data_IF_744510550895
#
_entry.id   IF_744510550895
#
_cell.length_a   1.000
_cell.length_b   1.000
_cell.length_c   1.000
_cell.angle_alpha   90.00
_cell.angle_beta   90.00
_cell.angle_gamma   90.00
#
_symmetry.space_group_name_H-M   'P 1'
#
loop_
_entity.id
_entity.type
_entity.pdbx_description
1 polymer ?
#
# COMPACT_ATOMS: atom_id res chain seq x y z
N UNK A 1 5.22 -72.15 35.66
CA UNK A 1 5.03 -71.97 37.05
C UNK A 1 6.41 -73.33 37.50
N UNK A 2 7.73 -72.59 37.72
CA UNK A 2 8.87 -72.78 37.67
C UNK A 2 8.95 -73.49 39.00
N UNK A 3 9.54 -74.87 39.09
CA UNK A 3 9.70 -75.38 40.63
C UNK A 3 10.67 -74.44 40.85
N UNK A 4 9.98 -74.00 42.21
CA UNK A 4 11.18 -73.24 42.81
C UNK A 4 11.82 -74.79 44.10
N UNK A 5 12.82 -74.76 43.91
CA UNK A 5 13.67 -75.64 44.58
C UNK A 5 13.42 -75.52 46.19
N UNK A 6 13.04 -76.59 46.99
CA UNK A 6 13.43 -76.54 48.25
C UNK A 6 14.54 -76.36 48.76
N UNK A 7 14.80 -75.58 49.95
CA UNK A 7 15.59 -74.92 50.89
C UNK A 7 15.49 -76.52 51.68
N UNK A 8 16.61 -77.56 51.82
CA UNK A 8 16.66 -78.51 52.69
C UNK A 8 17.55 -78.70 53.45
N UNK A 9 18.78 -77.31 53.58
CA UNK A 9 19.76 -77.19 54.62
C UNK A 9 19.31 -76.30 55.47
N UNK A 10 19.35 -77.28 56.87
CA UNK A 10 18.80 -76.28 58.58
C UNK A 10 19.15 -74.84 58.70
N UNK A 11 20.46 -74.74 58.23
CA UNK A 11 21.22 -73.56 58.79
C UNK A 11 20.67 -72.08 57.88
N UNK A 12 20.74 -72.47 56.70
CA UNK A 12 19.88 -72.10 55.12
C UNK A 12 18.20 -71.75 55.64
N UNK A 13 17.73 -72.62 56.00
CA UNK A 13 15.97 -72.86 56.07
C UNK A 13 15.99 -71.65 57.57
N UNK A 14 16.66 -71.93 58.41
CA UNK A 14 16.29 -70.99 59.26
C UNK A 14 16.98 -69.43 59.33
N UNK A 15 17.65 -69.39 58.53
CA UNK A 15 18.12 -67.90 58.00
C UNK A 15 17.07 -67.09 57.31
N UNK A 16 16.75 -68.07 55.92
CA UNK A 16 15.51 -67.66 55.18
C UNK A 16 14.48 -67.55 55.64
N UNK A 17 13.80 -68.02 56.86
CA UNK A 17 12.82 -68.23 57.98
C UNK A 17 13.12 -66.92 58.34
N UNK A 18 14.01 -66.01 59.04
CA UNK A 18 14.11 -65.04 59.96
C UNK A 18 13.99 -64.36 59.12
N UNK A 19 14.49 -63.92 57.82
CA UNK A 19 14.47 -63.20 57.22
C UNK A 19 13.33 -62.64 56.67
N UNK A 20 12.26 -64.07 56.13
CA UNK A 20 11.08 -63.70 56.29
C UNK A 20 10.01 -63.20 57.06
N UNK A 21 10.41 -63.63 58.32
CA UNK A 21 9.86 -62.81 59.93
C UNK A 21 9.86 -61.54 59.76
N UNK A 22 11.25 -60.85 59.59
CA UNK A 22 11.33 -59.74 59.09
C UNK A 22 10.79 -58.81 58.25
N UNK A 23 10.52 -59.42 57.28
CA UNK A 23 10.10 -58.99 56.12
C UNK A 23 8.54 -58.47 56.47
N UNK A 24 8.15 -59.55 57.33
CA UNK A 24 6.24 -59.86 57.33
C UNK A 24 6.30 -59.05 58.74
N UNK A 25 7.13 -58.54 59.74
CA UNK A 25 7.07 -57.49 60.79
C UNK A 25 7.18 -56.04 60.12
N UNK A 26 7.88 -55.96 59.26
CA UNK A 26 8.19 -54.64 58.59
C UNK A 26 7.46 -53.86 57.62
N UNK A 27 6.54 -54.94 56.91
CA UNK A 27 5.28 -54.19 56.70
C UNK A 27 4.20 -52.82 56.84
N UNK A 28 3.90 -53.10 58.16
CA UNK A 28 3.46 -52.70 59.17
C UNK A 28 4.14 -50.50 59.23
N UNK A 29 5.39 -50.78 59.09
CA UNK A 29 6.06 -49.49 58.77
C UNK A 29 5.90 -48.60 57.56
N UNK A 30 5.37 -49.34 56.24
CA UNK A 30 5.69 -49.10 55.05
C UNK A 30 4.26 -48.40 54.72
N UNK A 31 4.57 -47.04 54.41
CA UNK A 31 3.29 -46.10 53.83
C UNK A 31 2.50 -46.72 52.43
N UNK A 32 3.73 -46.74 51.88
CA UNK A 32 2.91 -46.89 50.34
C UNK A 32 2.55 -48.22 49.92
N UNK A 33 1.16 -48.56 49.99
CA UNK A 33 0.42 -49.68 49.78
C UNK A 33 1.25 -50.37 48.74
N UNK A 34 1.64 -50.27 47.25
CA UNK A 34 2.17 -51.12 46.84
C UNK A 34 3.78 -51.63 47.38
N UNK A 35 4.17 -51.02 48.42
CA UNK A 35 6.05 -51.21 48.67
C UNK A 35 5.28 -52.64 49.63
N UNK A 36 4.14 -52.23 50.36
CA UNK A 36 3.37 -53.11 51.43
C UNK A 36 3.20 -54.56 50.50
N UNK A 37 2.43 -54.44 49.68
CA UNK A 37 1.91 -55.70 48.39
C UNK A 37 3.32 -56.42 48.38
N UNK A 38 4.72 -55.85 47.82
CA UNK A 38 5.65 -56.17 47.27
C UNK A 38 6.59 -56.75 48.24
N UNK A 39 6.92 -56.40 49.83
CA UNK A 39 7.22 -56.78 50.56
C UNK A 39 6.62 -58.07 50.84
N UNK A 40 4.90 -58.14 51.25
CA UNK A 40 4.44 -58.99 51.79
C UNK A 40 4.05 -60.39 50.99
N UNK A 41 4.26 -60.20 49.38
CA UNK A 41 4.26 -60.91 48.22
C UNK A 41 5.85 -61.41 48.22
N UNK A 42 6.94 -60.82 48.78
CA UNK A 42 8.32 -61.56 48.71
C UNK A 42 8.29 -62.30 49.69
N UNK A 43 7.56 -61.81 51.10
CA UNK A 43 7.62 -62.74 52.27
C UNK A 43 7.27 -64.15 52.19
N UNK A 44 5.33 -63.92 51.97
CA UNK A 44 4.96 -65.32 51.46
C UNK A 44 6.16 -66.27 49.95
N UNK A 45 6.85 -65.62 49.22
CA UNK A 45 7.76 -66.35 48.50
C UNK A 45 8.63 -67.40 49.21
N UNK A 46 9.44 -66.30 50.30
CA UNK A 46 10.24 -66.70 50.59
C UNK A 46 10.11 -68.28 51.98
N UNK A 47 8.46 -67.76 52.60
CA UNK A 47 8.24 -69.07 53.16
C UNK A 47 7.63 -70.24 52.51
N UNK A 48 7.34 -69.67 51.15
CA UNK A 48 6.85 -70.58 50.04
C UNK A 48 8.28 -71.49 49.89
N UNK A 49 9.16 -71.15 49.76
CA UNK A 49 10.59 -72.01 49.40
C UNK A 49 10.60 -72.87 50.65
N UNK A 50 10.37 -72.67 52.05
CA UNK A 50 10.53 -73.09 53.32
C UNK A 50 9.94 -74.62 53.59
N UNK A 51 8.97 -74.93 52.67
CA UNK A 51 8.04 -75.57 52.55
C UNK A 51 7.34 -75.95 54.06
N UNK A 52 7.52 -77.31 54.79
CA UNK A 52 6.81 -77.92 56.21
C UNK A 52 7.67 -77.21 57.37
N UNK A 53 8.79 -76.66 56.64
CA UNK A 53 9.59 -75.72 57.75
C UNK A 53 8.68 -74.97 58.76
N UNK A 54 8.63 -75.55 60.26
CA UNK A 54 8.24 -74.51 61.21
C UNK A 54 6.56 -73.97 60.89
N UNK A 55 6.20 -73.01 61.10
CA UNK A 55 4.57 -72.57 60.25
C UNK A 55 5.31 -71.76 58.87
N UNK A 56 5.85 -72.26 58.26
CA UNK A 56 6.12 -71.56 56.66
C UNK A 56 5.07 -71.48 55.93
N UNK A 57 4.16 -72.66 56.25
CA UNK A 57 3.34 -72.66 54.52
C UNK A 57 2.01 -72.00 55.42
N UNK A 58 2.11 -71.88 56.61
CA UNK A 58 0.47 -71.19 57.00
C UNK A 58 0.87 -69.26 56.56
N UNK A 59 1.86 -68.89 57.61
CA UNK A 59 2.94 -67.94 57.08
C UNK A 59 2.98 -67.61 55.92
N UNK A 60 3.48 -68.26 55.04
CA UNK A 60 3.12 -68.14 53.17
C UNK A 60 1.68 -68.06 53.61
N UNK A 61 0.54 -68.57 53.63
CA UNK A 61 -0.74 -68.76 52.78
C UNK A 61 -1.39 -66.72 53.61
N UNK A 62 -0.90 -67.25 55.32
CA UNK A 62 -1.19 -65.87 55.33
C UNK A 62 -0.82 -64.04 54.82
N UNK A 63 0.45 -64.00 54.23
CA UNK A 63 1.01 -63.27 54.11
C UNK A 63 0.74 -62.86 52.52
N UNK A 64 0.03 -63.81 51.95
CA UNK A 64 -0.43 -63.50 50.46
C UNK A 64 -2.10 -63.19 50.89
N UNK A 65 -2.59 -63.47 51.15
CA UNK A 65 -4.12 -63.58 51.89
C UNK A 65 -3.71 -61.64 52.10
N UNK A 66 -3.02 -61.51 53.33
CA UNK A 66 -2.46 -59.86 53.78
C UNK A 66 -1.98 -58.92 52.81
N UNK A 67 -1.08 -59.66 51.25
CA UNK A 67 -0.86 -58.81 50.53
C UNK A 67 -2.08 -58.58 49.49
N UNK A 68 -2.93 -58.85 49.16
CA UNK A 68 -4.07 -59.07 48.71
C UNK A 68 -5.30 -58.34 49.12
N UNK A 69 -5.80 -58.12 50.24
CA UNK A 69 -6.45 -57.26 51.13
C UNK A 69 -5.56 -55.64 50.86
N UNK A 70 -3.69 -55.51 51.15
CA UNK A 70 -3.41 -54.37 50.87
C UNK A 70 -3.52 -53.83 49.66
N UNK A 71 -3.46 -54.63 48.73
CA UNK A 71 -3.61 -54.62 47.60
C UNK A 71 -5.07 -54.08 46.84
N UNK A 72 -5.94 -54.80 47.31
CA UNK A 72 -7.50 -54.08 47.45
C UNK A 72 -7.74 -52.43 47.86
N UNK A 73 -7.06 -52.84 48.53
CA UNK A 73 -7.55 -51.54 49.59
C UNK A 73 -7.19 -50.23 49.38
N UNK A 74 -5.55 -50.51 48.72
CA UNK A 74 -4.60 -49.10 48.28
C UNK A 74 -5.01 -49.26 46.85
N UNK A 75 -5.51 -49.84 46.23
CA UNK A 75 -6.00 -49.75 44.61
C UNK A 75 -7.47 -49.01 44.58
N UNK A 76 -8.33 -49.38 45.29
CA UNK A 76 -9.56 -48.57 45.59
C UNK A 76 -9.49 -46.89 46.14
N UNK A 77 -8.53 -47.21 47.27
CA UNK A 77 -8.11 -45.25 47.67
C UNK A 77 -7.74 -44.63 46.61
N UNK A 78 -6.82 -45.22 45.98
CA UNK A 78 -6.36 -44.37 44.67
C UNK A 78 -6.78 -44.08 43.49
N UNK A 79 -7.56 -44.96 43.44
CA UNK A 79 -8.59 -45.10 42.11
C UNK A 79 -9.89 -43.67 42.29
N UNK A 80 -9.99 -43.98 43.92
CA UNK A 80 -11.42 -42.81 44.41
C UNK A 80 -10.53 -41.32 44.30
N UNK A 81 -9.35 -40.90 44.88
CA UNK A 81 -8.30 -40.47 44.75
C UNK A 81 -8.65 -39.99 42.99
N UNK A 82 -8.28 -40.53 42.09
CA UNK A 82 -8.40 -40.21 40.56
C UNK A 82 -9.51 -39.63 40.27
N UNK A 83 -10.92 -40.02 40.88
CA UNK A 83 -11.87 -39.67 40.48
C UNK A 83 -12.57 -38.12 41.38
N UNK A 84 -11.33 -38.07 42.52
CA UNK A 84 -11.52 -36.54 43.10
C UNK A 84 -11.08 -35.86 42.26
N UNK A 85 -9.74 -35.94 41.48
CA UNK A 85 -8.48 -35.05 40.93
C UNK A 85 -9.65 -35.03 39.46
N UNK A 86 -10.28 -35.74 38.80
CA UNK A 86 -11.09 -35.58 37.89
C UNK A 86 -12.09 -34.49 38.39
N UNK A 87 -13.01 -34.68 39.07
CA UNK A 87 -14.14 -33.62 38.89
C UNK A 87 -13.36 -32.38 39.38
N UNK A 88 -12.38 -31.89 40.26
CA UNK A 88 -11.94 -30.60 40.33
C UNK A 88 -10.95 -29.65 39.02
N UNK A 89 -10.76 -30.86 38.10
CA UNK A 89 -9.90 -30.45 37.12
C UNK A 89 -10.78 -29.31 36.07
N UNK A 90 -10.08 -28.61 36.03
CA UNK A 90 -10.77 -27.16 35.04
C UNK A 90 -9.43 -26.86 34.01
N UNK A 91 -8.38 -27.21 33.87
CA UNK A 91 -7.29 -26.48 33.00
C UNK A 91 -7.15 -27.96 32.32
N UNK A 92 -6.50 -27.66 31.37
CA UNK A 92 -5.16 -28.61 30.48
C UNK A 92 -4.46 -29.83 31.33
N UNK A 93 -3.56 -28.89 31.92
CA UNK A 93 -2.49 -30.07 33.03
C UNK A 93 -3.60 -30.42 34.04
N UNK A 94 -4.29 -30.07 34.64
CA UNK A 94 -5.46 -30.60 36.00
C UNK A 94 -5.79 -32.12 34.99
N UNK A 95 -5.99 -32.37 33.76
CA UNK A 95 -6.41 -33.39 33.20
C UNK A 95 -5.42 -34.30 32.90
N UNK A 96 -4.10 -33.50 32.46
CA UNK A 96 -3.17 -34.72 31.99
C UNK A 96 -2.63 -34.92 33.31
N UNK A 97 -2.27 -34.58 34.38
CA UNK A 97 -2.20 -35.12 36.26
C UNK A 97 -3.31 -36.32 35.88
N UNK A 98 -4.05 -36.18 36.29
CA UNK A 98 -5.41 -37.15 36.24
C UNK A 98 -5.05 -38.07 35.22
N UNK A 99 -5.08 -37.68 34.17
CA UNK A 99 -5.32 -39.24 33.34
C UNK A 99 -3.72 -39.97 33.63
N UNK A 100 -2.88 -39.34 33.80
CA UNK A 100 -1.39 -40.68 34.91
C UNK A 100 -1.67 -40.90 36.16
N UNK A 101 -2.90 -40.48 36.80
CA UNK A 101 -3.09 -41.48 38.25
C UNK A 101 -4.27 -42.60 37.82
N UNK A 102 -5.02 -41.74 36.82
CA UNK A 102 -5.72 -43.11 36.23
C UNK A 102 -5.14 -44.11 35.57
N UNK A 103 -3.86 -43.79 34.57
CA UNK A 103 -2.76 -44.84 34.34
C UNK A 103 -2.19 -45.62 35.13
N UNK A 104 -1.75 -45.21 36.09
CA UNK A 104 -1.33 -46.05 37.25
C UNK A 104 -2.44 -46.69 37.96
N UNK A 105 -3.25 -46.46 38.34
CA UNK A 105 -4.79 -46.90 38.68
C UNK A 105 -5.04 -48.51 38.10
N UNK A 106 -5.46 -48.36 37.06
CA UNK A 106 -5.78 -48.98 35.51
C UNK A 106 -4.63 -50.29 35.39
N UNK A 107 -3.66 -50.38 36.42
CA UNK A 107 -3.06 -51.58 36.01
C UNK A 107 -3.44 -52.68 36.82
N UNK A 108 -4.60 -52.40 37.72
CA UNK A 108 -5.05 -53.73 38.62
C UNK A 108 -6.06 -54.15 37.60
N UNK A 109 -6.72 -55.35 37.25
CA UNK A 109 -7.39 -55.50 36.33
C UNK A 109 -9.29 -55.24 36.44
N UNK A 110 -9.45 -54.86 37.77
CA UNK A 110 -10.98 -54.48 38.67
C UNK A 110 -10.81 -52.82 38.23
N UNK A 111 -10.10 -52.25 37.72
CA UNK A 111 -10.09 -50.63 37.70
C UNK A 111 -9.92 -50.37 36.21
N UNK A 112 -9.11 -51.54 35.28
CA UNK A 112 -9.01 -51.09 33.79
C UNK A 112 -9.53 -50.62 33.03
N UNK A 113 -11.06 -51.13 32.79
CA UNK A 113 -11.96 -50.67 31.76
C UNK A 113 -12.38 -49.89 32.41
N UNK A 114 -12.75 -49.23 33.46
CA UNK A 114 -13.37 -48.15 34.51
C UNK A 114 -12.14 -47.09 34.25
N UNK A 115 -11.36 -47.18 34.34
CA UNK A 115 -9.97 -46.46 34.18
C UNK A 115 -9.53 -45.84 32.85
N UNK A 116 -10.12 -46.55 31.85
CA UNK A 116 -9.54 -46.03 30.47
C UNK A 116 -11.08 -45.35 29.89
N UNK A 117 -12.20 -45.30 30.43
CA UNK A 117 -13.25 -44.09 29.90
C UNK A 117 -13.29 -43.02 31.32
N UNK A 118 -12.74 -43.07 31.97
CA UNK A 118 -12.23 -41.40 32.68
C UNK A 118 -10.85 -40.89 31.88
N UNK A 119 -9.75 -41.99 31.51
CA UNK A 119 -9.32 -41.18 30.33
C UNK A 119 -9.23 -40.88 29.02
N UNK A 120 -10.57 -41.45 28.26
CA UNK A 120 -11.05 -41.10 27.33
C UNK A 120 -11.86 -39.78 27.52
N UNK A 121 -12.55 -39.74 29.05
CA UNK A 121 -13.69 -38.57 29.26
C UNK A 121 -12.13 -37.39 29.66
N UNK A 122 -11.17 -37.07 30.01
CA UNK A 122 -10.11 -35.94 30.39
C UNK A 122 -9.76 -35.80 29.18
N UNK A 123 -9.40 -36.72 27.85
CA UNK A 123 -9.06 -36.41 26.65
C UNK A 123 -9.85 -36.07 26.17
N UNK A 124 -11.26 -36.00 26.27
CA UNK A 124 -11.92 -35.06 25.35
C UNK A 124 -12.53 -34.15 25.69
N UNK A 125 -12.08 -33.71 27.10
CA UNK A 125 -12.03 -32.10 27.91
C UNK A 125 -11.29 -31.37 27.29
N UNK A 126 -9.82 -31.90 27.68
CA UNK A 126 -8.51 -31.22 27.24
C UNK A 126 -8.96 -30.98 25.49
N UNK A 127 -9.43 -31.64 24.67
CA UNK A 127 -9.83 -31.53 23.14
C UNK A 127 -10.52 -30.32 23.08
N UNK A 128 -12.02 -30.19 24.09
CA UNK A 128 -13.07 -28.95 24.38
C UNK A 128 -11.85 -27.64 24.46
N UNK A 129 -11.17 -27.92 25.83
CA UNK A 129 -10.71 -26.55 25.89
C UNK A 129 -9.46 -26.41 25.03
N UNK A 130 -9.07 -27.14 24.40
CA UNK A 130 -8.17 -26.65 22.82
C UNK A 130 -9.03 -26.27 21.53
N UNK A 131 -10.15 -26.52 21.17
CA UNK A 131 -10.68 -26.04 20.28
C UNK A 131 -11.76 -24.71 20.85
N UNK A 132 -12.16 -24.65 22.10
CA UNK A 132 -12.38 -23.50 22.34
C UNK A 132 -11.49 -21.93 22.27
N UNK A 133 -10.63 -22.90 22.88
CA UNK A 133 -8.98 -21.66 22.32
C UNK A 133 -8.77 -21.23 20.74
N UNK A 134 -8.87 -21.75 20.50
CA UNK A 134 -8.31 -22.17 18.75
C UNK A 134 -9.01 -21.34 18.40
N UNK A 135 -10.59 -21.39 18.39
CA UNK A 135 -11.12 -21.04 17.85
C UNK A 135 -12.02 -19.27 18.42
N UNK A 136 -11.26 -18.87 19.27
CA UNK A 136 -11.02 -17.25 20.16
C UNK A 136 -9.86 -16.95 19.23
N UNK A 137 -8.85 -17.47 18.96
CA UNK A 137 -7.90 -17.23 18.17
C UNK A 137 -8.47 -16.96 17.23
N UNK A 138 -8.92 -17.53 16.21
CA UNK A 138 -9.38 -17.74 15.03
C UNK A 138 -10.32 -16.62 14.30
N UNK A 139 -11.40 -16.53 15.52
CA UNK A 139 -12.48 -14.95 15.55
C UNK A 139 -11.58 -13.65 15.54
N UNK A 140 -10.21 -13.92 16.01
CA UNK A 140 -9.65 -12.58 16.59
C UNK A 140 -9.02 -12.20 15.51
N UNK A 141 -8.08 -13.13 14.80
CA UNK A 141 -7.48 -13.03 13.45
C UNK A 141 -8.23 -12.53 12.24
N UNK A 142 -9.79 -13.22 12.73
CA UNK A 142 -10.52 -12.86 11.68
C UNK A 142 -10.74 -11.64 11.51
N UNK A 143 -11.37 -10.84 12.74
CA UNK A 143 -11.23 -9.51 13.06
C UNK A 143 -10.61 -8.52 12.74
N UNK A 144 -9.22 -9.25 12.55
CA UNK A 144 -8.30 -7.92 12.53
C UNK A 144 -8.03 -8.21 11.31
N UNK A 145 -8.00 -8.87 10.35
CA UNK A 145 -8.42 -9.06 8.97
C UNK A 145 -9.61 -8.11 8.22
N UNK A 146 -10.68 -8.12 8.87
CA UNK A 146 -11.56 -7.55 8.40
C UNK A 146 -11.38 -5.75 8.27
N UNK A 147 -11.03 -5.46 9.77
CA UNK A 147 -10.14 -3.69 10.17
C UNK A 147 -8.99 -3.67 8.73
N UNK A 148 -8.25 -4.04 8.30
CA UNK A 148 -7.32 -4.31 7.61
C UNK A 148 -7.87 -4.16 6.27
N UNK A 149 -9.04 -4.93 5.93
CA UNK A 149 -9.42 -4.69 4.94
C UNK A 149 -10.34 -3.45 4.61
N UNK A 150 -11.12 -3.22 5.56
CA UNK A 150 -11.71 -1.43 5.67
C UNK A 150 -10.99 -0.20 5.66
N UNK A 151 -9.84 -0.54 6.20
CA UNK A 151 -8.56 0.56 6.16
C UNK A 151 -8.20 0.14 4.45
N UNK A 152 -7.77 -0.72 3.83
CA UNK A 152 -7.57 -0.91 2.81
C UNK A 152 -9.10 0.36 1.86
N UNK A 153 -10.07 -0.22 1.74
CA UNK A 153 -10.94 0.47 0.93
C UNK A 153 -11.50 1.83 1.67
N UNK A 154 -10.44 2.12 2.24
CA UNK A 154 -10.61 4.02 2.83
C UNK A 154 -9.67 4.52 2.32
N UNK A 155 -8.58 3.95 1.36
CA UNK A 155 -7.09 4.33 1.20
C UNK A 155 -6.88 4.46 -0.08
N UNK A 156 -6.12 5.44 -0.70
CA UNK A 156 -5.53 5.55 -1.75
C UNK A 156 -5.49 4.29 -2.81
N UNK A 157 -5.00 3.01 -1.98
CA UNK A 157 -4.60 2.14 -2.13
C UNK A 157 -6.08 1.05 -3.09
N UNK A 158 -7.05 0.93 -2.97
CA UNK A 158 -8.21 0.54 -3.71
C UNK A 158 -8.55 1.25 -4.76
N UNK A 159 -8.17 2.79 -5.25
CA UNK A 159 -8.36 3.28 -6.57
C UNK A 159 -7.46 3.21 -7.04
N UNK A 160 -6.15 2.54 -7.15
CA UNK A 160 -4.88 2.58 -7.44
C UNK A 160 -5.05 1.34 -8.34
N UNK A 161 -5.89 0.33 -7.55
CA UNK A 161 -5.56 -0.72 -8.13
C UNK A 161 -6.27 -1.18 -9.41
N UNK A 162 -7.73 -0.56 -8.51
CA UNK A 162 -8.61 -0.42 -9.75
C UNK A 162 -8.54 0.54 -11.43
N UNK A 163 -7.54 1.12 -10.81
CA UNK A 163 -6.96 2.12 -11.77
C UNK A 163 -6.52 1.25 -12.70
N UNK A 164 -5.17 0.23 -12.44
CA UNK A 164 -4.42 -0.71 -12.95
C UNK A 164 -5.59 -1.77 -13.62
N UNK A 165 -6.40 -2.57 -13.13
CA UNK A 165 -7.42 -3.13 -13.78
C UNK A 165 -8.01 -2.52 -14.90
N UNK A 166 -8.60 -1.19 -14.98
CA UNK A 166 -9.11 -0.75 -16.04
C UNK A 166 -8.12 -0.59 -16.82
N UNK A 167 -6.71 -0.15 -16.67
CA UNK A 167 -6.23 0.10 -17.64
C UNK A 167 -5.77 -1.21 -18.82
N UNK A 168 -5.27 -1.88 -18.25
CA UNK A 168 -5.46 -3.44 -18.64
C UNK A 168 -6.68 -4.04 -19.41
N UNK A 169 -7.79 -3.56 -18.93
CA UNK A 169 -8.88 -3.56 -20.19
C UNK A 169 -9.30 -2.67 -21.10
N UNK A 170 -8.27 -1.60 -21.29
CA UNK A 170 -8.04 -0.80 -22.32
C UNK A 170 -9.41 0.18 -21.63
N UNK A 171 -9.56 0.44 -20.63
CA UNK A 171 -10.77 1.93 -20.42
C UNK A 171 -10.41 2.78 -19.60
N UNK A 172 -8.97 3.47 -20.36
CA UNK A 172 -8.40 4.43 -20.00
C UNK A 172 -9.15 5.85 -19.41
N UNK A 173 -9.63 5.64 -19.80
CA UNK A 173 -10.90 6.92 -19.14
C UNK A 173 -10.90 6.23 -17.59
N UNK A 174 -11.38 5.31 -17.91
CA UNK A 174 -12.06 4.98 -16.16
C UNK A 174 -10.73 4.55 -15.14
N UNK A 175 -10.01 4.42 -15.83
CA UNK A 175 -8.36 4.04 -15.34
C UNK A 175 -8.12 5.54 -14.55
N UNK A 176 -8.20 6.40 -15.37
CA UNK A 176 -7.55 8.02 -15.02
C UNK A 176 -8.59 8.36 -13.82
N UNK A 177 -9.75 7.80 -13.80
CA UNK A 177 -10.62 8.42 -12.90
C UNK A 177 -10.05 7.98 -11.61
N UNK A 178 -9.77 6.60 -11.28
CA UNK A 178 -9.31 5.96 -10.31
C UNK A 178 -7.62 6.42 -9.87
N UNK A 179 -6.69 6.35 -10.68
CA UNK A 179 -5.74 7.25 -10.75
C UNK A 179 -5.74 8.42 -9.91
N UNK A 180 -6.94 9.39 -10.26
CA UNK A 180 -7.04 10.82 -9.81
C UNK A 180 -7.53 10.94 -8.12
N UNK A 181 -8.24 9.53 -7.81
CA UNK A 181 -9.07 9.14 -6.35
C UNK A 181 -7.37 8.35 -5.94
N UNK A 182 -6.59 8.18 -6.49
CA UNK A 182 -5.71 7.22 -5.72
C UNK A 182 -4.13 8.37 -5.50
N UNK A 183 -4.65 10.12 -5.90
CA UNK A 183 -3.48 10.99 -5.50
C UNK A 183 -2.00 10.60 -5.58
N UNK A 184 -1.48 10.67 -4.65
CA UNK A 184 -0.02 11.56 -5.09
C UNK A 184 0.90 9.75 -4.84
N UNK A 185 0.16 8.41 -4.86
CA UNK A 185 1.21 7.40 -4.75
C UNK A 185 1.99 7.30 -5.65
N UNK A 186 3.29 6.69 -5.56
CA UNK A 186 4.02 5.88 -6.30
C UNK A 186 3.74 5.43 -7.40
N UNK A 187 4.30 6.10 -8.30
CA UNK A 187 3.67 4.91 -9.92
C UNK A 187 2.52 5.50 -10.59
N UNK A 188 1.75 6.16 -9.81
CA UNK A 188 -0.24 7.19 -10.50
C UNK A 188 0.83 8.02 -11.81
N UNK A 189 1.22 8.95 -11.91
CA UNK A 189 2.07 9.89 -12.41
C UNK A 189 2.16 8.72 -13.80
N UNK A 190 3.23 7.85 -13.74
CA UNK A 190 3.18 6.98 -14.78
C UNK A 190 2.22 6.10 -15.53
N UNK A 191 1.32 5.79 -14.95
CA UNK A 191 -0.22 5.46 -15.05
C UNK A 191 -0.53 5.94 -15.91
N UNK A 192 -0.85 7.26 -15.55
CA UNK A 192 -1.79 8.34 -16.19
C UNK A 192 -0.90 8.72 -17.50
N UNK A 193 0.17 8.74 -17.52
CA UNK A 193 0.72 8.87 -18.47
C UNK A 193 0.37 8.13 -19.83
N UNK A 194 0.77 6.99 -19.34
CA UNK A 194 0.75 5.80 -20.09
C UNK A 194 -1.04 5.36 -20.95
N UNK A 195 -2.05 6.08 -19.79
CA UNK A 195 -3.39 6.48 -20.17
C UNK A 195 -3.84 7.42 -21.06
N UNK A 196 -2.68 8.53 -20.98
CA UNK A 196 -3.31 9.90 -21.38
C UNK A 196 -2.43 9.59 -23.04
N UNK A 197 -1.39 9.03 -23.12
CA UNK A 197 -0.37 8.66 -24.46
C UNK A 197 -1.54 7.70 -25.23
N UNK A 198 -2.28 6.75 -24.37
CA UNK A 198 -3.01 5.64 -25.60
C UNK A 198 -4.50 6.13 -25.94
N UNK A 199 -5.01 6.84 -24.82
CA UNK A 199 -5.76 7.86 -25.32
C UNK A 199 -5.36 8.55 -26.27
N UNK A 200 -4.12 9.51 -26.83
CA UNK A 200 -3.96 10.35 -28.20
C UNK A 200 -3.36 9.56 -29.04
N UNK A 201 -3.12 8.18 -28.96
CA UNK A 201 -3.21 7.53 -30.41
C UNK A 201 -4.29 7.08 -30.97
N UNK A 202 -5.41 6.52 -29.70
CA UNK A 202 -6.91 6.36 -29.93
C UNK A 202 -7.88 8.01 -31.03
N UNK A 203 -7.19 8.81 -30.44
CA UNK A 203 -7.83 10.05 -30.71
C UNK A 203 -7.37 10.17 -32.37
N UNK A 204 -6.29 9.79 -32.43
CA UNK A 204 -5.03 9.87 -34.48
C UNK A 204 -5.75 8.89 -35.40
N UNK A 205 -5.65 8.01 -34.53
CA UNK A 205 -6.22 6.30 -35.49
C UNK A 205 -7.92 6.89 -35.91
N UNK A 206 -8.91 8.22 -34.90
CA UNK A 206 -9.95 8.51 -35.40
C UNK A 206 -9.69 10.15 -36.26
N UNK A 207 -8.09 10.46 -36.18
CA UNK A 207 -8.69 11.46 -37.32
C UNK A 207 -8.34 12.86 -36.74
N UNK A 208 -9.27 12.85 -34.93
CA UNK A 208 -9.16 13.63 -33.92
C UNK A 208 -8.09 14.31 -33.29
N UNK A 209 -7.38 14.75 -34.65
CA UNK A 209 -5.76 15.33 -34.34
C UNK A 209 -5.74 16.56 -32.87
N UNK A 210 -6.56 17.22 -33.12
CA UNK A 210 -6.65 18.72 -32.09
C UNK A 210 -7.02 17.87 -30.56
N UNK A 211 -7.98 16.89 -30.57
CA UNK A 211 -8.01 15.96 -29.01
C UNK A 211 -6.76 15.04 -29.02
N UNK A 212 -6.02 14.53 -29.81
CA UNK A 212 -4.65 14.22 -29.47
C UNK A 212 -3.53 14.81 -28.86
N UNK A 213 -3.20 16.04 -29.62
CA UNK A 213 -2.53 17.04 -29.03
C UNK A 213 -2.68 17.60 -27.80
N UNK A 214 -4.24 17.77 -27.12
CA UNK A 214 -4.20 18.03 -25.84
C UNK A 214 -4.06 17.04 -25.25
N UNK A 215 -3.91 15.71 -25.24
CA UNK A 215 -4.11 14.65 -24.54
C UNK A 215 -2.12 14.55 -24.24
N UNK A 216 -1.50 14.61 -25.80
CA UNK A 216 -0.06 14.60 -25.32
C UNK A 216 0.58 15.50 -24.67
N UNK A 217 -0.46 16.66 -24.66
CA UNK A 217 0.47 18.02 -23.46
C UNK A 217 0.18 17.50 -22.28
N UNK A 218 -0.77 16.43 -22.18
CA UNK A 218 -1.00 15.96 -20.68
C UNK A 218 -0.16 14.66 -20.62
N UNK A 219 0.80 14.11 -21.37
CA UNK A 219 1.66 13.24 -20.88
C UNK A 219 2.85 13.82 -20.59
N UNK A 220 3.53 14.25 -19.01
CA UNK A 220 4.77 14.26 -18.52
C UNK A 220 5.89 13.58 -18.43
N UNK A 221 7.24 13.86 -18.74
CA UNK A 221 8.45 13.48 -18.55
C UNK A 221 8.22 11.96 -20.31
N UNK A 222 7.96 12.12 -21.34
CA UNK A 222 7.67 11.02 -22.21
C UNK A 222 8.63 11.91 -23.55
N UNK A 223 9.83 11.08 -23.38
CA UNK A 223 10.45 12.14 -24.90
C UNK A 223 9.40 11.42 -26.28
N UNK A 224 9.34 10.22 -26.47
CA UNK A 224 8.18 9.96 -27.06
C UNK A 224 6.56 10.67 -27.35
N UNK A 225 6.20 10.90 -26.65
CA UNK A 225 4.61 11.90 -26.57
C UNK A 225 5.29 13.35 -27.05
N UNK A 226 6.40 14.22 -25.95
CA UNK A 226 6.78 15.17 -26.39
C UNK A 226 7.57 15.21 -28.27
N UNK A 227 8.04 14.82 -28.90
CA UNK A 227 7.86 14.21 -30.48
C UNK A 227 7.15 14.11 -31.16
N UNK A 228 6.57 13.93 -30.18
CA UNK A 228 5.23 13.35 -31.25
C UNK A 228 4.24 14.39 -31.20
N UNK A 229 3.99 15.16 -30.15
CA UNK A 229 3.35 16.47 -29.63
C UNK A 229 3.97 17.59 -30.21
N UNK A 230 5.13 17.76 -30.34
CA UNK A 230 6.14 19.09 -30.97
C UNK A 230 5.26 18.77 -32.87
N UNK A 231 5.37 17.61 -33.36
CA UNK A 231 5.27 17.60 -35.25
C UNK A 231 3.74 17.64 -34.99
N UNK A 232 2.96 17.18 -33.93
CA UNK A 232 1.43 17.45 -34.60
C UNK A 232 1.02 18.84 -34.52
N UNK A 233 1.94 19.44 -32.87
CA UNK A 233 1.45 21.16 -32.78
C UNK A 233 1.87 22.40 -34.37
N UNK A 234 2.87 21.45 -34.62
CA UNK A 234 3.71 22.00 -36.12
C UNK A 234 2.69 21.82 -37.22
N UNK A 235 2.65 20.85 -37.31
CA UNK A 235 1.52 20.28 -38.26
C UNK A 235 0.11 21.01 -38.33
N UNK A 236 -0.52 21.19 -36.91
CA UNK A 236 -1.83 22.07 -36.97
C UNK A 236 -1.89 23.26 -37.18
N UNK A 237 -0.71 23.99 -36.85
CA UNK A 237 -0.32 25.45 -37.13
C UNK A 237 -0.59 25.50 -38.68
N UNK A 238 0.45 24.59 -39.52
CA UNK A 238 0.79 24.83 -40.82
C UNK A 238 -0.77 24.71 -41.57
N UNK A 239 -1.54 24.01 -41.23
CA UNK A 239 -2.97 23.09 -41.78
C UNK A 239 -4.25 24.57 -41.64
N UNK A 240 -3.83 24.74 -40.35
CA UNK A 240 -5.38 25.78 -39.91
C UNK A 240 -5.37 27.32 -40.46
N UNK A 241 -6.65 27.98 -41.00
CA UNK A 241 -6.35 28.85 -41.79
C UNK A 241 -6.49 30.38 -40.69
N UNK A 242 -6.11 31.30 -41.37
CA UNK A 242 -6.45 32.34 -41.05
C UNK A 242 -7.24 32.76 -40.20
N UNK A 243 -7.38 33.37 -39.21
CA UNK A 243 -8.58 33.33 -38.32
C UNK A 243 -8.59 32.43 -37.79
N UNK A 244 -8.43 31.83 -37.43
CA UNK A 244 -8.75 30.24 -36.74
C UNK A 244 -7.81 30.25 -35.41
N UNK A 245 -8.23 29.50 -34.63
CA UNK A 245 -7.62 29.40 -33.49
C UNK A 245 -6.71 27.92 -33.24
N UNK A 246 -5.20 28.16 -32.48
CA UNK A 246 -4.41 27.00 -32.59
C UNK A 246 -3.87 26.53 -31.06
N UNK A 247 -3.34 25.58 -31.03
CA UNK A 247 -2.49 25.38 -29.60
C UNK A 247 -0.84 25.96 -29.71
N UNK A 248 -0.49 26.63 -29.36
CA UNK A 248 1.57 26.80 -29.19
C UNK A 248 2.03 26.72 -27.94
N UNK A 249 2.35 26.41 -27.25
CA UNK A 249 2.78 26.14 -25.97
C UNK A 249 1.71 25.84 -24.83
N UNK A 250 1.84 26.49 -23.86
CA UNK A 250 0.36 26.26 -22.93
C UNK A 250 -0.74 26.93 -23.33
N UNK A 251 -0.43 27.67 -24.43
CA UNK A 251 -1.30 28.68 -25.24
C UNK A 251 -2.11 28.55 -25.28
N UNK A 252 -3.54 29.49 -25.99
CA UNK A 252 -4.65 29.58 -27.31
C UNK A 252 -3.92 30.79 -27.77
N UNK A 253 -4.10 30.65 -28.95
CA UNK A 253 -3.81 31.79 -30.12
C UNK A 253 -4.69 31.18 -31.60
N UNK A 254 -4.71 32.60 -31.89
CA UNK A 254 -5.42 33.00 -33.37
C UNK A 254 -3.85 33.42 -34.19
N UNK A 255 -4.52 32.65 -35.70
CA UNK A 255 -3.47 32.77 -36.78
C UNK A 255 -4.02 34.29 -37.33
N UNK A 256 -3.16 34.99 -36.86
CA UNK A 256 -3.27 36.62 -37.66
C UNK A 256 -2.91 36.46 -39.33
N UNK A 257 -2.13 35.96 -39.39
CA UNK A 257 -1.32 35.90 -40.69
C UNK A 257 -0.56 34.68 -41.52
N UNK A 258 -0.24 34.31 -42.48
CA UNK A 258 0.53 33.26 -43.22
C UNK A 258 1.39 34.16 -43.81
N UNK A 259 2.76 34.50 -43.77
CA UNK A 259 3.90 34.62 -44.64
C UNK A 259 5.22 33.63 -45.10
N UNK A 260 4.57 33.00 -46.34
CA UNK A 260 5.84 31.71 -46.63
C UNK A 260 5.80 30.58 -45.32
N UNK A 261 6.41 30.33 -44.96
CA UNK A 261 6.98 29.70 -43.62
C UNK A 261 6.69 30.57 -42.05
N UNK A 262 6.78 31.41 -42.17
CA UNK A 262 6.38 32.29 -41.26
C UNK A 262 4.67 32.26 -40.98
N UNK A 263 4.31 31.91 -39.46
CA UNK A 263 3.38 32.30 -39.23
C UNK A 263 2.61 33.54 -38.03
N UNK A 264 2.18 34.57 -38.12
CA UNK A 264 1.89 35.45 -36.94
C UNK A 264 0.52 34.95 -35.98
N UNK A 265 1.19 34.48 -34.52
CA UNK A 265 0.41 34.19 -33.44
C UNK A 265 -0.13 35.10 -32.69
N UNK A 266 -1.30 35.55 -32.30
CA UNK A 266 -1.99 36.14 -31.51
C UNK A 266 -2.27 35.62 -30.12
N UNK A 267 -2.68 35.95 -28.70
CA UNK A 267 -2.90 35.56 -28.07
C UNK A 267 -4.52 35.30 -27.47
N UNK A 268 -4.99 34.58 -27.74
CA UNK A 268 -6.84 34.69 -27.59
C UNK A 268 -7.39 35.46 -26.58
N UNK A 269 -6.29 35.38 -25.49
CA UNK A 269 -6.54 36.40 -24.06
C UNK A 269 -5.35 37.44 -24.13
N UNK A 270 -6.34 38.78 -22.78
CA UNK A 270 -5.27 39.30 -22.58
C UNK A 270 -5.02 39.48 -21.29
N UNK A 271 -3.68 40.01 -20.76
CA UNK A 271 -2.73 39.68 -19.10
C UNK A 271 -3.78 40.83 -18.06
N UNK A 272 -3.04 40.34 -17.50
CA UNK A 272 -3.65 41.33 -16.15
C UNK A 272 -3.87 42.82 -16.76
N UNK A 273 -4.36 43.37 -15.95
CA UNK A 273 -4.17 45.21 -16.35
C UNK A 273 -2.37 45.53 -15.65
N UNK A 274 -2.09 46.34 -16.96
CA UNK A 274 -0.17 46.38 -16.36
C UNK A 274 -0.45 48.02 -17.08
N UNK A 275 0.50 48.73 -16.75
CA UNK A 275 1.15 50.02 -17.13
C UNK A 275 2.50 49.22 -18.30
N UNK A 276 2.16 50.54 -19.31
CA UNK A 276 3.36 50.47 -20.59
C UNK A 276 5.00 50.99 -19.64
N UNK A 277 5.22 51.69 -18.86
CA UNK A 277 5.90 52.39 -18.20
C UNK A 277 5.87 52.76 -17.29
N UNK A 278 7.07 52.65 -16.31
CA UNK A 278 7.05 53.48 -14.80
C UNK A 278 7.01 55.10 -14.96
N UNK A 279 8.20 55.51 -15.70
CA UNK A 279 9.00 56.65 -15.91
C UNK A 279 8.54 57.53 -17.17
N UNK A 280 8.09 58.54 -17.29
CA UNK A 280 7.86 59.47 -18.15
C UNK A 280 9.28 59.58 -19.16
N UNK A 281 9.74 59.42 -20.47
CA UNK A 281 10.62 59.36 -21.18
C UNK A 281 11.15 57.79 -21.74
N UNK A 282 9.95 57.04 -22.29
CA UNK A 282 10.58 55.60 -22.63
C UNK A 282 10.40 55.53 -23.74
N UNK A 283 11.26 54.02 -24.50
CA UNK A 283 10.98 53.56 -25.03
C UNK A 283 10.08 52.06 -25.28
N UNK A 284 9.89 51.91 -26.35
CA UNK A 284 9.13 50.21 -26.38
C UNK A 284 9.84 49.48 -25.93
N UNK A 285 11.41 49.70 -25.67
CA UNK A 285 12.51 48.91 -25.41
C UNK A 285 12.65 48.49 -23.92
N UNK A 286 12.63 49.98 -23.63
CA UNK A 286 12.63 50.41 -22.45
C UNK A 286 11.40 50.13 -21.31
N UNK A 287 10.42 49.90 -21.72
CA UNK A 287 8.90 49.20 -21.37
C UNK A 287 9.13 48.39 -20.66
N UNK A 288 8.31 48.52 -19.78
CA UNK A 288 7.59 46.97 -18.33
C UNK A 288 6.75 45.71 -19.57
N UNK A 289 6.21 46.12 -20.65
CA UNK A 289 5.65 45.34 -21.25
C UNK A 289 6.80 44.49 -22.25
N UNK A 290 7.51 45.26 -22.53
CA UNK A 290 8.43 44.32 -23.06
C UNK A 290 9.20 43.41 -22.54
N UNK A 291 9.47 43.81 -21.13
CA UNK A 291 10.67 43.32 -20.48
C UNK A 291 9.64 41.91 -19.71
N UNK A 292 8.61 42.56 -19.15
CA UNK A 292 7.48 41.43 -19.11
C UNK A 292 7.59 40.18 -20.11
N UNK A 293 7.09 40.56 -21.09
CA UNK A 293 6.72 39.74 -22.56
C UNK A 293 7.91 38.62 -22.34
N UNK A 294 9.22 39.66 -22.81
CA UNK A 294 10.44 38.39 -23.03
C UNK A 294 11.08 38.01 -21.61
N UNK A 295 11.01 38.21 -20.76
CA UNK A 295 11.73 37.85 -19.68
C UNK A 295 10.42 36.82 -18.19
N UNK A 296 9.55 37.18 -18.61
CA UNK A 296 8.81 36.13 -17.40
C UNK A 296 7.45 35.62 -18.23
N UNK A 297 6.91 36.21 -19.61
CA UNK A 297 6.10 35.39 -20.28
C UNK A 297 6.20 34.06 -20.42
N UNK A 298 7.30 34.87 -21.97
CA UNK A 298 8.18 33.68 -22.75
C UNK A 298 8.77 32.32 -21.74
N UNK A 299 9.81 32.64 -21.13
CA UNK A 299 10.10 31.54 -20.16
C UNK A 299 9.23 30.75 -19.76
N UNK A 300 7.91 30.89 -19.43
CA UNK A 300 6.92 30.25 -18.16
C UNK A 300 5.83 29.56 -19.61
N UNK A 301 5.73 29.85 -20.90
CA UNK A 301 4.75 29.90 -22.12
C UNK A 301 4.85 29.19 -22.97
N UNK A 302 6.40 28.63 -22.94
CA UNK A 302 6.92 27.95 -24.26
C UNK A 302 8.16 27.08 -23.72
N UNK A 303 8.38 25.81 -24.45
CA UNK A 303 8.95 24.71 -24.32
C UNK A 303 11.07 24.69 -24.99
N UNK A 304 11.72 25.13 -24.62
CA UNK A 304 12.65 25.51 -25.67
C UNK A 304 12.75 25.29 -27.08
N UNK A 305 12.24 24.08 -27.67
CA UNK A 305 11.86 23.91 -28.92
C UNK A 305 10.73 24.90 -29.53
N UNK A 306 9.78 25.25 -28.72
CA UNK A 306 8.73 26.62 -29.09
C UNK A 306 9.47 27.09 -29.11
N UNK A 307 10.71 27.69 -28.53
CA UNK A 307 11.35 28.99 -28.49
C UNK A 307 12.34 29.18 -29.53
N UNK A 308 12.95 28.02 -29.71
CA UNK A 308 13.67 27.48 -30.90
C UNK A 308 12.86 28.23 -32.67
N UNK A 309 11.51 27.81 -32.28
CA UNK A 309 11.11 28.43 -33.55
C UNK A 309 9.94 29.73 -33.65
N UNK A 310 10.47 30.61 -32.70
CA UNK A 310 9.90 31.88 -32.43
C UNK A 310 11.02 32.26 -32.95
N UNK A 311 10.07 33.44 -33.98
CA UNK A 311 11.20 34.38 -34.98
C UNK A 311 11.24 35.64 -33.99
N UNK A 312 13.06 35.35 -34.23
CA UNK A 312 13.20 37.35 -33.60
C UNK A 312 13.28 38.10 -34.44
N UNK A 313 12.26 39.53 -33.75
CA UNK A 313 12.42 40.04 -34.54
C UNK A 313 13.07 41.34 -34.64
N UNK A 314 13.55 41.44 -33.51
CA UNK A 314 15.51 42.28 -33.83
C UNK A 314 16.43 41.97 -32.78
N UNK A 315 17.24 42.07 -32.96
CA UNK A 315 18.54 41.85 -31.56
C UNK A 315 19.23 43.28 -32.14
N UNK A 316 19.28 43.73 -30.66
CA UNK A 316 20.33 44.90 -29.86
C UNK A 316 21.07 44.58 -28.99
N UNK A 317 22.05 45.13 -28.66
CA UNK A 317 22.62 45.33 -27.47
C UNK A 317 22.48 46.24 -26.15
N UNK A 318 22.07 45.88 -25.40
CA UNK A 318 21.96 47.10 -24.52
C UNK A 318 23.23 47.68 -23.93
N UNK A 319 23.22 48.94 -23.27
CA UNK A 319 24.44 49.77 -22.59
C UNK A 319 25.27 48.34 -22.03
N UNK A 320 24.32 47.61 -21.44
CA UNK A 320 24.83 47.02 -20.37
C UNK A 320 25.36 45.72 -20.78
N UNK A 321 25.58 45.59 -22.22
CA UNK A 321 26.05 44.77 -22.80
C UNK A 321 25.24 43.19 -22.95
N UNK A 322 23.84 43.30 -22.49
CA UNK A 322 22.98 41.92 -22.81
C UNK A 322 22.08 42.28 -23.15
N UNK A 323 22.82 41.09 -25.00
CA UNK A 323 21.24 40.84 -26.18
C UNK A 323 20.11 41.12 -25.73
N UNK A 324 19.08 41.87 -25.83
CA UNK A 324 17.89 41.58 -25.58
C UNK A 324 17.07 41.36 -26.66
N UNK A 325 16.67 39.93 -27.18
CA UNK A 325 15.87 39.36 -28.11
C UNK A 325 14.54 39.49 -28.16
N UNK A 326 13.99 40.26 -29.13
CA UNK A 326 12.35 40.15 -29.19
C UNK A 326 12.05 39.05 -30.03
N UNK A 327 11.51 38.02 -28.89
CA UNK A 327 10.96 37.13 -29.47
C UNK A 327 8.97 36.89 -29.09
N UNK A 328 8.32 37.87 -28.13
CA UNK A 328 7.10 37.91 -28.02
C UNK A 328 7.04 39.45 -27.96
N UNK A 329 6.08 40.06 -28.77
CA UNK A 329 5.30 41.55 -28.87
C UNK A 329 4.60 41.40 -28.19
N UNK A 330 3.79 42.70 -28.52
CA UNK A 330 2.67 43.20 -28.70
C UNK A 330 2.42 44.20 -30.22
N UNK A 331 1.30 43.95 -31.18
CA UNK A 331 1.35 44.25 -32.13
C UNK A 331 1.58 45.82 -32.08
N UNK A 332 2.05 46.12 -33.88
CA UNK A 332 1.86 47.80 -34.14
C UNK A 332 0.80 47.96 -34.39
N UNK A 333 0.47 49.57 -34.25
CA UNK A 333 -1.00 50.28 -34.76
C UNK A 333 -0.99 49.78 -36.29
N UNK A 334 0.47 49.53 -37.19
CA UNK A 334 0.17 48.76 -38.37
C UNK A 334 -0.10 47.47 -38.78
N UNK A 335 -0.18 46.93 -37.93
CA UNK A 335 -0.03 45.57 -37.93
C UNK A 335 -1.48 45.07 -37.60
N UNK A 336 -1.64 45.90 -36.03
CA UNK A 336 -3.31 45.83 -35.49
C UNK A 336 -4.22 45.89 -36.85
N UNK A 337 -4.32 46.86 -37.20
CA UNK A 337 -4.59 47.39 -38.43
C UNK A 337 -4.92 46.50 -39.48
N UNK A 338 -4.12 45.91 -40.23
CA UNK A 338 -3.76 44.91 -41.45
C UNK A 338 -4.61 43.45 -40.54
N UNK A 339 -4.44 43.24 -38.89
CA UNK A 339 -4.90 41.55 -38.63
C UNK A 339 -6.17 41.81 -38.49
N UNK A 340 -6.79 42.57 -37.78
CA UNK A 340 -7.92 43.01 -36.74
C UNK A 340 -9.27 42.38 -37.16
N UNK A 341 -9.27 41.70 -38.83
CA UNK A 341 -10.36 41.01 -39.01
C UNK A 341 -10.40 39.68 -39.03
N UNK A 342 -8.84 39.28 -38.67
CA UNK A 342 -8.89 38.20 -38.16
C UNK A 342 -8.85 37.44 -36.53
N UNK A 343 -7.88 38.69 -35.80
CA UNK A 343 -7.81 38.46 -34.42
C UNK A 343 -9.21 39.28 -33.98
N UNK A 344 -10.25 38.23 -33.15
CA UNK A 344 -11.05 38.27 -32.66
C UNK A 344 -11.17 39.66 -31.52
N UNK A 345 -12.14 40.71 -31.52
CA UNK A 345 -12.09 41.62 -30.58
C UNK A 345 -12.38 41.50 -29.36
N UNK A 346 -11.30 42.17 -28.53
CA UNK A 346 -11.65 41.70 -27.36
C UNK A 346 -12.33 43.13 -26.56
N UNK A 347 -13.05 42.91 -25.77
CA UNK A 347 -13.69 43.45 -25.06
C UNK A 347 -13.00 44.71 -23.70
N UNK A 348 -11.59 44.53 -24.11
CA UNK A 348 -10.52 45.33 -22.81
C UNK A 348 -9.64 45.72 -23.75
N UNK A 349 -9.06 46.93 -23.20
CA UNK A 349 -8.03 47.62 -23.46
C UNK A 349 -6.75 47.02 -23.32
N UNK A 350 -5.93 47.01 -24.80
CA UNK A 350 -4.60 46.31 -24.53
C UNK A 350 -3.37 47.69 -25.25
N UNK A 351 -2.43 47.26 -24.97
CA UNK A 351 -0.77 48.00 -25.47
C UNK A 351 -0.70 47.69 -26.64
N UNK A 352 -0.25 48.59 -27.88
CA UNK A 352 0.41 48.31 -29.16
C UNK A 352 1.98 48.73 -28.67
N UNK A 353 2.73 48.30 -29.34
CA UNK A 353 4.13 48.45 -29.47
C UNK A 353 5.18 49.87 -30.02
N UNK A 354 4.27 50.04 -30.50
CA UNK A 354 4.45 51.35 -31.30
C UNK A 354 5.57 52.67 -30.80
N UNK A 355 6.09 53.03 -31.04
CA UNK A 355 6.79 54.07 -30.04
C UNK A 355 6.52 55.36 -29.91
N UNK A 356 6.62 55.59 -28.30
CA UNK A 356 5.61 56.73 -27.82
C UNK A 356 5.61 57.93 -28.87
N UNK A 357 4.79 58.42 -29.62
CA UNK A 357 4.12 59.58 -30.39
C UNK A 357 5.17 60.93 -29.14
N UNK A 358 4.70 61.16 -27.82
CA UNK A 358 5.50 62.20 -26.87
C UNK A 358 6.16 60.83 -26.24
N UNK A 359 7.48 61.05 -25.87
CA UNK A 359 7.78 59.97 -24.76
C UNK A 359 7.13 59.70 -23.50
N UNK A 360 6.04 60.21 -23.18
CA UNK A 360 5.05 60.06 -22.33
C UNK A 360 3.85 59.34 -22.56
N UNK A 361 3.75 59.28 -23.52
CA UNK A 361 1.99 58.78 -24.43
C UNK A 361 2.60 57.28 -25.32
N UNK A 362 1.51 56.12 -25.06
CA UNK A 362 1.63 54.81 -25.66
C UNK A 362 0.27 54.70 -26.62
N UNK A 363 0.24 54.01 -27.51
CA UNK A 363 -0.71 53.58 -28.64
C UNK A 363 -1.35 52.32 -27.95
N UNK A 364 -2.56 52.88 -27.77
CA UNK A 364 -3.22 51.20 -27.11
C UNK A 364 -4.63 50.86 -27.83
N UNK A 365 -5.24 49.75 -28.08
CA UNK A 365 -6.48 49.20 -28.53
C UNK A 365 -7.49 49.55 -27.67
N UNK A 366 -8.66 50.38 -27.71
CA UNK A 366 -9.78 49.77 -26.90
C UNK A 366 -10.59 48.98 -26.81
N UNK A 367 -11.97 48.70 -26.06
CA UNK A 367 -12.59 48.03 -25.95
C UNK A 367 -13.32 48.07 -27.52
N UNK A 368 -13.78 49.29 -27.95
CA UNK A 368 -14.20 49.08 -29.27
C UNK A 368 -13.64 49.06 -30.18
N UNK A 369 -12.64 48.39 -30.50
CA UNK A 369 -11.75 47.81 -31.59
C UNK A 369 -10.75 49.23 -32.16
N UNK A 370 -10.91 50.54 -31.50
CA UNK A 370 -10.09 52.00 -31.75
C UNK A 370 -8.73 52.03 -31.52
N UNK A 371 -7.96 52.43 -32.02
CA UNK A 371 -6.75 52.79 -31.87
C UNK A 371 -7.05 53.83 -31.28
N UNK A 372 -6.41 54.47 -29.52
CA UNK A 372 -6.35 55.54 -28.95
C UNK A 372 -4.67 55.39 -28.40
N UNK A 373 -4.84 56.64 -27.50
CA UNK A 373 -3.57 57.07 -27.08
C UNK A 373 -3.80 57.55 -25.53
N UNK A 374 -3.05 56.95 -24.71
CA UNK A 374 -3.08 57.27 -23.51
C UNK A 374 -1.57 57.40 -22.83
N UNK A 375 -1.50 58.00 -21.19
CA UNK A 375 -0.14 58.10 -20.47
C UNK A 375 0.41 56.95 -20.34
N UNK A 376 1.87 56.44 -20.37
CA UNK A 376 2.63 55.44 -20.15
C UNK A 376 2.14 54.35 -18.92
N UNK A 377 2.47 55.30 -18.06
CA UNK A 377 2.08 55.14 -16.56
C UNK A 377 0.08 54.75 -16.27
N UNK A 378 -0.38 54.66 -17.17
CA UNK A 378 -2.24 54.13 -16.84
C UNK A 378 -2.32 53.19 -16.99
N UNK A 379 -3.16 52.31 -15.54
CA UNK A 379 -3.44 50.95 -15.63
C UNK A 379 -4.64 50.74 -16.10
N UNK A 380 -5.41 51.24 -17.21
CA UNK A 380 -6.38 50.87 -17.94
C UNK A 380 -5.48 49.70 -19.30
N UNK A 381 -4.84 49.91 -19.46
CA UNK A 381 -4.59 48.42 -20.61
C UNK A 381 -4.36 47.64 -19.94
N UNK A 382 -3.93 46.34 -20.86
CA UNK A 382 -3.63 44.87 -20.65
C UNK A 382 -2.60 44.81 -21.72
N UNK A 383 -2.16 43.26 -21.77
CA UNK A 383 -0.83 42.72 -22.61
C UNK A 383 -1.85 41.89 -23.43
N UNK A 384 -1.45 42.26 -24.50
CA UNK A 384 -2.29 40.97 -26.28
C UNK A 384 -1.05 40.42 -26.94
N UNK A 385 0.27 38.84 -26.29
CA UNK A 385 1.19 38.90 -26.51
C UNK A 385 0.54 38.40 -28.13
N UNK A 386 1.87 38.56 -28.99
CA UNK A 386 1.99 37.81 -30.62
C UNK A 386 3.45 37.62 -30.39
N UNK A 387 3.63 36.44 -30.95
CA UNK A 387 4.45 35.76 -31.90
C UNK A 387 4.92 35.48 -33.45
N UNK A 388 5.85 35.72 -33.73
CA UNK A 388 6.02 35.59 -35.45
C UNK A 388 6.58 33.64 -34.96
N UNK A 389 6.07 32.88 -35.56
CA UNK A 389 6.73 31.11 -36.02
C UNK A 389 7.40 30.88 -36.95
N UNK A 390 7.94 30.23 -37.25
CA UNK A 390 9.08 29.84 -38.44
C UNK A 390 9.02 28.18 -38.45
N UNK A 391 8.03 27.96 -38.69
CA UNK A 391 7.41 26.17 -39.16
C UNK A 391 8.29 25.95 -40.38
N UNK A 392 9.42 25.33 -40.18
CA UNK A 392 10.29 25.03 -41.34
C UNK A 392 10.07 23.58 -41.92
N UNK A 393 9.99 22.86 -43.32
CA UNK A 393 9.03 22.09 -43.66
C UNK A 393 10.24 20.57 -43.21
#
# INVERSE_FOLDING_TARGET
MSEEKLITDPERQEKVYSDACGLLDSFTYIIRFERKVTVLKNAARKFRKLGDYKDSREKAAFSQKLAEQEEKKGSKASFEKALEKEKSAKVKSDYVDTIEEFKRTSKNEEYKEEGKKHITHCKEQIIKIENKAATKRRLIVLGILAVLAVIFWRTPGCPYVKGMVHQQMGQYRKALVNYEQAGHLPGVTGHKNACYYALAQDALKQGKEKKALKLLKKTVDSDKAEAQEWKLECKLIKETQVGKRVIFGDGRWTIAAKEGNKVLLVYTKVSKKSIYARTQDVTWRDSEVFKWLNTKFAPVKFSEEELNVICEQYTGKKASGTLTQEKVFVLSEQEYLQYRKAVIPSDENYWLRDEPLTKMQASYVSADGDVKKTYVNDTVCHIRPAVWVSLKE
#
